data_IF_556770028715
#
_entry.id   IF_556770028715
#
_cell.length_a   1.000
_cell.length_b   1.000
_cell.length_c   1.000
_cell.angle_alpha   90.00
_cell.angle_beta   90.00
_cell.angle_gamma   90.00
#
_symmetry.space_group_name_H-M   'P 1'
#
loop_
_entity.id
_entity.type
_entity.pdbx_description
1 polymer ?
#
# COMPACT_ATOMS: atom_id res chain seq x y z
N UNK A 1 -30.93 -36.69 -36.67
CA UNK A 1 -30.52 -36.76 -35.47
C UNK A 1 -29.25 -35.55 -35.49
N UNK A 2 -29.80 -34.34 -34.45
CA UNK A 2 -28.47 -33.21 -34.37
C UNK A 2 -27.80 -33.63 -33.22
N UNK A 3 -26.36 -33.97 -33.24
CA UNK A 3 -25.33 -34.56 -31.90
C UNK A 3 -25.94 -33.42 -30.96
N UNK A 4 -25.71 -33.90 -29.68
CA UNK A 4 -25.78 -32.94 -28.47
C UNK A 4 -24.59 -33.10 -27.99
N UNK A 5 -23.32 -31.91 -27.90
CA UNK A 5 -22.38 -32.19 -27.49
C UNK A 5 -22.53 -31.65 -26.45
N UNK A 6 -22.30 -32.42 -25.16
CA UNK A 6 -22.32 -32.67 -24.01
C UNK A 6 -21.29 -31.15 -23.37
N UNK A 7 -22.01 -30.41 -22.49
CA UNK A 7 -20.70 -29.51 -21.61
C UNK A 7 -20.04 -29.93 -21.01
N UNK A 8 -18.68 -29.71 -21.35
CA UNK A 8 -17.50 -30.06 -20.15
C UNK A 8 -17.66 -29.57 -18.35
N UNK A 9 -18.09 -30.16 -17.71
CA UNK A 9 -18.16 -29.40 -16.20
C UNK A 9 -16.75 -28.34 -16.00
N UNK A 10 -17.54 -27.37 -15.93
CA UNK A 10 -15.91 -26.24 -15.01
C UNK A 10 -15.44 -26.56 -13.93
N UNK A 11 -14.01 -26.55 -14.08
CA UNK A 11 -13.43 -27.14 -12.63
C UNK A 11 -13.58 -26.58 -11.62
N UNK A 12 -13.82 -27.69 -10.73
CA UNK A 12 -14.17 -27.39 -9.23
C UNK A 12 -13.01 -26.89 -8.48
N UNK A 13 -13.20 -25.77 -7.61
CA UNK A 13 -12.90 -25.04 -7.12
C UNK A 13 -11.78 -25.38 -6.18
N UNK A 14 -12.01 -26.62 -6.08
CA UNK A 14 -10.61 -27.02 -4.41
C UNK A 14 -10.14 -27.92 -5.53
N UNK A 15 -9.25 -27.99 -6.36
CA UNK A 15 -8.19 -28.49 -6.86
C UNK A 15 -6.54 -27.99 -6.91
N UNK A 16 -6.14 -28.62 -5.97
CA UNK A 16 -4.85 -27.74 -5.40
C UNK A 16 -3.72 -27.64 -6.48
N UNK A 17 -4.12 -28.39 -7.50
CA UNK A 17 -3.38 -27.99 -8.92
C UNK A 17 -3.84 -27.27 -9.77
N UNK A 18 -4.80 -26.26 -9.59
CA UNK A 18 -5.82 -25.54 -10.21
C UNK A 18 -4.54 -24.26 -10.09
N UNK A 19 -4.31 -23.93 -11.27
CA UNK A 19 -3.07 -23.16 -12.14
C UNK A 19 -2.15 -22.67 -11.34
N UNK A 20 -1.01 -22.73 -11.33
CA UNK A 20 0.69 -21.75 -11.12
C UNK A 20 0.64 -21.33 -11.90
N UNK A 21 0.29 -21.47 -13.14
CA UNK A 21 0.53 -20.63 -14.15
C UNK A 21 0.89 -18.77 -13.83
N UNK A 22 0.10 -18.33 -13.11
CA UNK A 22 0.41 -16.84 -12.40
C UNK A 22 1.88 -16.23 -11.59
N UNK A 23 2.24 -17.73 -11.38
CA UNK A 23 3.27 -17.94 -10.20
C UNK A 23 4.35 -18.03 -11.00
N UNK A 24 5.66 -17.36 -10.55
CA UNK A 24 7.28 -18.00 -11.33
C UNK A 24 7.73 -19.28 -10.63
N UNK A 25 8.32 -19.86 -11.76
CA UNK A 25 8.12 -21.31 -11.09
C UNK A 25 9.09 -21.80 -10.29
N UNK A 26 10.58 -20.92 -9.89
CA UNK A 26 11.11 -20.82 -8.52
C UNK A 26 10.27 -20.68 -7.39
N UNK A 27 9.50 -19.43 -7.27
CA UNK A 27 8.44 -18.87 -6.69
C UNK A 27 7.72 -19.94 -6.19
N UNK A 28 6.96 -21.04 -7.10
CA UNK A 28 6.00 -21.99 -6.68
C UNK A 28 6.98 -22.97 -5.98
N UNK A 29 8.01 -23.64 -6.26
CA UNK A 29 9.00 -24.33 -5.35
C UNK A 29 9.01 -23.86 -4.44
N UNK A 30 9.44 -23.20 -3.84
CA UNK A 30 9.65 -22.00 -2.63
C UNK A 30 8.58 -21.82 -1.81
N UNK A 31 7.25 -21.66 -2.37
CA UNK A 31 6.38 -21.74 -2.21
C UNK A 31 5.79 -23.09 -1.33
N UNK A 32 5.64 -24.34 -2.35
CA UNK A 32 5.72 -25.70 -1.45
C UNK A 32 6.24 -25.98 -0.67
N UNK A 33 7.66 -25.63 -0.45
CA UNK A 33 8.50 -26.29 0.36
C UNK A 33 8.36 -25.38 1.81
N UNK A 34 7.73 -23.82 1.75
CA UNK A 34 7.58 -23.02 2.77
C UNK A 34 6.46 -23.79 3.83
N UNK A 35 5.53 -24.54 3.08
CA UNK A 35 4.31 -24.76 3.75
C UNK A 35 2.93 -24.01 3.95
N UNK A 36 3.70 -22.67 3.45
CA UNK A 36 2.61 -21.46 3.53
C UNK A 36 1.57 -21.47 2.59
N UNK A 37 0.41 -21.16 2.71
CA UNK A 37 -0.72 -20.98 2.02
C UNK A 37 -0.99 -20.10 0.87
N UNK A 38 -1.17 -20.36 -0.37
CA UNK A 38 -1.32 -19.35 -1.76
C UNK A 38 -2.88 -18.73 -1.12
N UNK A 39 -2.21 -17.50 -1.80
CA UNK A 39 -3.90 -16.91 -1.95
C UNK A 39 -4.47 -16.72 -3.01
N UNK A 40 -5.82 -16.58 -2.84
CA UNK A 40 -6.58 -17.14 -3.85
C UNK A 40 -7.26 -15.38 -4.02
N UNK A 41 -7.13 -14.99 -5.05
CA UNK A 41 -8.15 -14.13 -5.33
C UNK A 41 -8.57 -13.85 -6.49
N UNK A 42 -9.86 -13.46 -7.17
CA UNK A 42 -10.55 -13.38 -8.21
C UNK A 42 -9.96 -14.62 -9.32
N UNK A 43 -10.05 -15.94 -8.41
CA UNK A 43 -9.84 -16.80 -9.71
C UNK A 43 -8.13 -17.63 -10.24
N UNK A 44 -7.28 -16.57 -9.30
CA UNK A 44 -5.87 -16.30 -9.61
C UNK A 44 -5.29 -17.47 -8.60
N UNK A 45 -4.51 -17.96 -7.81
CA UNK A 45 -3.38 -18.77 -7.17
C UNK A 45 -2.43 -17.17 -6.90
N UNK A 46 -1.82 -17.00 -5.96
CA UNK A 46 -0.55 -15.88 -5.72
C UNK A 46 -0.02 -16.94 -4.58
N UNK A 47 1.33 -16.12 -4.39
CA UNK A 47 2.26 -16.22 -3.59
C UNK A 47 1.07 -15.32 -2.34
N UNK A 48 1.35 -15.53 -1.07
CA UNK A 48 0.48 -15.22 -0.13
C UNK A 48 1.36 -13.77 0.40
N UNK A 49 1.95 -12.99 -0.58
CA UNK A 49 2.89 -11.42 -0.11
C UNK A 49 2.34 -10.54 -1.54
N UNK A 50 2.05 -9.60 -0.62
CA UNK A 50 1.60 -8.27 -1.54
C UNK A 50 2.48 -6.96 -1.04
N UNK A 51 3.28 -6.57 -1.96
CA UNK A 51 4.18 -5.42 -1.83
C UNK A 51 3.10 -4.12 -1.90
N UNK A 52 2.65 -3.56 -0.49
CA UNK A 52 1.93 -2.32 -0.26
C UNK A 52 2.76 -1.33 -0.80
N UNK A 53 1.25 -0.31 -1.29
CA UNK A 53 1.46 1.18 -2.04
C UNK A 53 2.40 1.87 -1.12
N UNK A 54 3.33 2.73 -1.92
CA UNK A 54 4.13 3.88 -0.90
C UNK A 54 4.34 4.64 -1.69
N UNK A 55 3.49 5.92 -1.72
CA UNK A 55 3.21 7.17 -2.67
C UNK A 55 4.62 8.07 -2.74
N UNK A 56 4.28 8.87 -3.13
CA UNK A 56 4.85 9.95 -3.96
C UNK A 56 6.04 9.30 -5.34
N UNK A 57 5.62 7.81 -5.70
CA UNK A 57 6.88 7.44 -6.59
C UNK A 57 7.54 6.30 -5.49
N UNK A 58 7.53 5.98 -4.18
CA UNK A 58 8.62 5.09 -3.71
C UNK A 58 8.11 3.56 -3.96
N UNK A 59 6.77 3.50 -4.66
CA UNK A 59 6.06 2.32 -5.53
C UNK A 59 5.73 2.46 -7.18
N UNK A 60 6.33 1.91 -7.79
CA UNK A 60 6.01 2.52 -9.37
C UNK A 60 6.12 1.30 -10.05
N UNK A 61 6.46 1.36 -11.51
CA UNK A 61 6.21 0.37 -12.17
C UNK A 61 7.01 -0.59 -12.04
N UNK A 62 8.26 -0.51 -11.42
CA UNK A 62 9.64 -1.16 -11.47
C UNK A 62 8.92 -1.87 -10.62
N UNK A 63 8.59 -1.65 -8.93
CA UNK A 63 8.78 -2.64 -7.91
C UNK A 63 7.52 -3.18 -8.07
N UNK A 64 6.76 -2.95 -8.46
CA UNK A 64 5.14 -3.23 -8.76
C UNK A 64 5.39 -4.58 -9.63
N UNK A 65 5.87 -4.09 -11.15
CA UNK A 65 5.75 -5.25 -12.14
C UNK A 65 6.82 -6.52 -11.57
N UNK A 66 7.81 -5.89 -11.22
CA UNK A 66 8.61 -7.77 -10.51
C UNK A 66 7.76 -8.34 -9.60
N UNK A 67 7.17 -7.62 -8.35
CA UNK A 67 6.26 -8.57 -7.89
C UNK A 67 5.62 -9.18 -7.91
N UNK A 68 4.84 -8.89 -9.03
CA UNK A 68 3.56 -9.52 -10.11
C UNK A 68 4.40 -10.58 -10.83
N UNK A 69 5.65 -10.37 -11.27
CA UNK A 69 6.58 -11.51 -12.34
C UNK A 69 6.27 -12.48 -11.86
N UNK A 70 6.95 -12.19 -10.15
CA UNK A 70 6.91 -13.43 -9.51
C UNK A 70 5.76 -14.69 -8.68
N UNK A 71 4.73 -14.27 -9.19
CA UNK A 71 3.39 -14.43 -8.85
C UNK A 71 2.86 -13.42 -7.73
N UNK A 72 3.39 -12.78 -6.95
CA UNK A 72 2.30 -11.94 -5.66
C UNK A 72 1.72 -10.78 -6.53
N UNK A 73 1.41 -9.96 -5.68
CA UNK A 73 0.57 -9.06 -5.85
C UNK A 73 1.39 -7.39 -5.78
N UNK A 74 1.63 -7.16 -6.98
CA UNK A 74 2.07 -5.61 -6.94
C UNK A 74 1.55 -4.25 -6.81
N UNK A 75 2.05 -3.26 -6.15
CA UNK A 75 0.93 -2.60 -5.94
C UNK A 75 1.33 -1.06 -6.43
N UNK A 76 1.22 -0.30 -7.16
CA UNK A 76 1.75 0.89 -7.88
C UNK A 76 1.16 1.98 -6.78
N UNK A 77 1.60 3.29 -6.42
CA UNK A 77 0.91 4.10 -5.47
C UNK A 77 0.39 5.48 -6.02
N UNK A 78 -0.52 5.77 -6.64
CA UNK A 78 -1.03 6.59 -7.45
C UNK A 78 -0.62 8.35 -7.09
N UNK A 79 -0.07 8.35 -5.92
CA UNK A 79 0.26 9.79 -5.50
C UNK A 79 2.09 10.38 -6.30
N UNK A 80 1.39 11.61 -6.82
CA UNK A 80 2.53 12.19 -7.87
C UNK A 80 3.29 11.47 -8.79
N UNK A 81 2.66 10.43 -9.25
CA UNK A 81 3.60 9.61 -10.31
C UNK A 81 4.42 9.98 -11.30
N UNK A 82 3.59 11.24 -11.76
CA UNK A 82 4.98 12.06 -12.71
C UNK A 82 5.71 12.43 -12.40
N UNK A 83 6.61 12.54 -11.09
CA UNK A 83 7.72 12.24 -10.61
C UNK A 83 8.95 11.44 -11.34
N UNK A 84 7.99 10.45 -11.93
CA UNK A 84 9.30 8.91 -13.15
C UNK A 84 8.75 9.47 -14.53
N UNK A 85 8.62 10.72 -14.57
CA UNK A 85 8.52 10.89 -16.07
C UNK A 85 9.13 12.58 -16.14
N UNK A 86 10.53 12.60 -16.84
CA UNK A 86 11.36 13.89 -17.14
C UNK A 86 9.88 14.87 -18.07
N UNK A 87 9.65 14.21 -18.96
CA UNK A 87 8.50 14.87 -19.58
C UNK A 87 7.38 15.65 -19.02
N UNK A 88 6.56 15.05 -18.26
CA UNK A 88 5.66 15.37 -17.36
C UNK A 88 5.89 16.42 -16.68
N UNK A 89 7.19 16.10 -15.72
CA UNK A 89 7.70 17.14 -14.82
C UNK A 89 8.20 18.39 -15.75
N UNK A 90 8.55 18.43 -16.52
CA UNK A 90 9.28 19.39 -17.69
C UNK A 90 7.47 20.22 -17.90
N UNK A 91 6.60 19.98 -18.40
CA UNK A 91 5.29 20.16 -18.72
C UNK A 91 4.43 21.38 -17.94
N UNK A 92 5.17 20.58 -16.11
CA UNK A 92 4.03 20.74 -14.89
C UNK A 92 4.97 21.86 -14.07
N UNK A 93 6.01 22.77 -14.59
CA UNK A 93 7.16 23.05 -13.96
C UNK A 93 7.07 24.51 -14.13
N UNK A 94 7.38 25.68 -12.99
CA UNK A 94 7.32 26.99 -13.22
C UNK A 94 5.41 27.36 -12.99
N UNK A 95 4.57 26.36 -13.32
CA UNK A 95 3.40 26.66 -13.61
C UNK A 95 2.79 27.78 -12.39
N UNK A 96 2.31 28.90 -12.51
CA UNK A 96 1.52 30.64 -12.09
C UNK A 96 0.94 29.28 -10.63
N UNK A 97 0.93 29.28 -9.62
CA UNK A 97 0.21 28.77 -8.69
C UNK A 97 -1.73 29.13 -8.86
N UNK A 98 -2.30 28.43 -8.86
CA UNK A 98 -3.84 28.53 -9.26
C UNK A 98 -4.38 27.13 -9.26
N UNK A 99 -5.79 27.15 -9.80
CA UNK A 99 -6.64 25.90 -10.24
C UNK A 99 -5.78 25.75 -11.76
N UNK A 100 -5.50 26.27 -12.48
CA UNK A 100 -4.88 26.01 -14.37
C UNK A 100 -3.95 25.20 -13.47
N UNK A 101 -2.90 25.12 -12.40
CA UNK A 101 -1.60 24.82 -12.31
C UNK A 101 -1.94 23.27 -11.58
N UNK A 102 -3.18 23.05 -10.97
CA UNK A 102 -3.59 21.91 -10.20
C UNK A 102 -4.32 21.13 -10.87
N UNK A 103 -5.23 21.65 -12.36
CA UNK A 103 -5.44 20.83 -13.30
C UNK A 103 -4.33 20.38 -14.21
N UNK A 104 -3.78 20.97 -14.57
CA UNK A 104 -2.81 20.40 -15.23
C UNK A 104 -1.65 19.65 -14.80
N UNK A 105 -1.44 19.31 -13.52
CA UNK A 105 -0.36 18.49 -12.62
C UNK A 105 -1.26 16.93 -12.33
N UNK A 106 -2.61 17.28 -12.21
CA UNK A 106 -3.37 16.41 -11.78
C UNK A 106 -3.60 15.50 -13.39
N UNK A 107 -4.03 16.40 -14.51
CA UNK A 107 -4.02 15.54 -16.07
C UNK A 107 -2.21 14.95 -16.09
N UNK A 108 -1.10 15.56 -15.53
CA UNK A 108 -0.15 14.66 -15.68
C UNK A 108 -0.39 13.64 -15.04
N UNK A 109 -0.66 13.85 -13.69
CA UNK A 109 -0.38 12.72 -13.03
C UNK A 109 -1.46 10.55 -13.55
N UNK A 110 -2.17 11.88 -14.32
CA UNK A 110 -3.24 11.04 -14.60
C UNK A 110 -2.74 9.85 -15.72
N UNK A 111 -2.04 10.80 -17.05
CA UNK A 111 -1.11 10.36 -17.59
C UNK A 111 -0.04 9.53 -16.92
N UNK A 112 0.83 9.99 -16.15
CA UNK A 112 1.96 8.99 -15.53
C UNK A 112 0.85 7.73 -14.90
N UNK A 113 0.20 7.99 -14.29
CA UNK A 113 -0.55 6.81 -13.96
C UNK A 113 -0.84 5.61 -14.92
N UNK A 114 -1.37 5.78 -16.34
CA UNK A 114 -1.47 5.46 -17.31
C UNK A 114 -0.52 4.62 -17.98
N UNK A 115 0.89 5.45 -17.76
CA UNK A 115 1.88 4.90 -18.16
C UNK A 115 2.76 4.15 -17.31
N UNK A 116 2.88 4.10 -16.25
CA UNK A 116 3.09 3.51 -15.01
C UNK A 116 2.29 2.20 -14.73
N UNK A 117 1.04 1.97 -15.30
CA UNK A 117 0.24 0.79 -14.85
C UNK A 117 0.63 -0.16 -16.48
N UNK A 118 0.96 0.36 -17.60
CA UNK A 118 1.42 -0.50 -18.87
C UNK A 118 2.65 -0.93 -18.39
N UNK A 119 3.27 0.10 -18.03
CA UNK A 119 4.83 -0.43 -17.53
C UNK A 119 5.24 -1.65 -16.68
N UNK A 120 4.40 -1.50 -15.77
CA UNK A 120 4.64 -2.26 -14.51
C UNK A 120 3.18 -3.98 -15.35
N UNK A 121 2.51 -3.66 -16.34
CA UNK A 121 1.78 -4.98 -16.88
C UNK A 121 2.65 -5.62 -17.80
N UNK A 122 3.10 -5.10 -18.71
CA UNK A 122 4.61 -5.77 -19.37
C UNK A 122 5.92 -6.29 -18.81
N UNK A 123 5.94 -5.56 -17.53
CA UNK A 123 6.76 -6.38 -16.38
C UNK A 123 6.52 -7.61 -15.60
N UNK A 124 5.54 -7.35 -15.49
CA UNK A 124 4.25 -8.46 -15.05
C UNK A 124 4.34 -10.00 -15.68
N UNK A 125 4.55 -9.52 -16.97
CA UNK A 125 4.03 -10.60 -18.21
C UNK A 125 3.19 -11.66 -17.96
N UNK A 126 1.56 -11.01 -17.75
CA UNK A 126 0.83 -12.15 -17.41
C UNK A 126 1.01 -12.67 -16.10
N UNK A 127 1.79 -12.53 -15.38
CA UNK A 127 1.70 -13.65 -14.26
C UNK A 127 1.13 -12.13 -12.50
N UNK A 128 0.85 -12.52 -11.75
CA UNK A 128 0.58 -12.16 -10.62
C UNK A 128 -0.55 -11.61 -10.85
N UNK A 129 -0.67 -10.47 -9.84
CA UNK A 129 -1.57 -9.42 -9.82
C UNK A 129 -1.16 -7.80 -9.68
N UNK A 130 -1.85 -7.21 -10.43
CA UNK A 130 -1.23 -5.58 -10.48
C UNK A 130 -2.59 -4.82 -9.68
N UNK A 131 -1.92 -3.90 -8.54
CA UNK A 131 -2.96 -3.62 -7.79
C UNK A 131 -2.38 -1.88 -7.82
N UNK A 132 -3.48 -0.91 -7.92
CA UNK A 132 -3.12 0.71 -7.27
C UNK A 132 -3.21 1.03 -6.33
N UNK A 133 -2.81 1.54 -5.43
CA UNK A 133 -3.27 2.28 -4.17
C UNK A 133 -3.93 3.69 -3.97
N UNK A 134 -4.48 3.79 -3.67
CA UNK A 134 -4.85 5.29 -3.59
C UNK A 134 -5.44 5.24 -2.70
N UNK A 135 -5.08 6.29 -1.86
CA UNK A 135 -5.25 7.27 -0.47
C UNK A 135 -7.01 8.31 -0.47
N UNK A 136 -7.79 7.56 0.86
CA UNK A 136 -9.06 8.27 0.31
C UNK A 136 -9.20 9.54 1.08
N UNK A 137 -7.57 10.61 1.65
CA UNK A 137 -7.44 11.80 2.33
C UNK A 137 -6.93 12.63 0.65
N UNK A 138 -6.40 12.36 -0.32
CA UNK A 138 -6.24 13.14 -1.42
C UNK A 138 -7.30 13.58 -1.92
N UNK A 139 -7.02 14.97 -2.82
CA UNK A 139 -7.99 15.44 -4.02
C UNK A 139 -8.26 14.11 -5.09
N UNK A 140 -7.44 13.98 -5.98
CA UNK A 140 -7.31 13.48 -6.89
C UNK A 140 -7.77 11.92 -6.53
N UNK A 141 -8.69 11.28 -5.28
CA UNK A 141 -9.06 9.97 -5.20
C UNK A 141 -9.66 9.40 -6.27
N UNK A 142 -11.13 9.98 -6.48
CA UNK A 142 -11.85 9.68 -7.70
C UNK A 142 -11.74 9.38 -9.50
N UNK A 143 -10.46 10.43 -9.36
CA UNK A 143 -9.62 10.63 -10.64
C UNK A 143 -9.30 9.15 -11.06
N UNK A 144 -8.05 9.66 -9.80
CA UNK A 144 -6.83 7.89 -9.89
C UNK A 144 -7.93 6.70 -10.18
N UNK A 145 -8.94 6.26 -9.58
CA UNK A 145 -9.23 5.52 -9.40
C UNK A 145 -10.24 4.63 -10.50
N UNK A 146 -10.77 5.96 -11.22
CA UNK A 146 -11.38 6.15 -12.53
C UNK A 146 -10.29 5.68 -13.38
N UNK A 147 -9.03 6.39 -13.68
CA UNK A 147 -8.23 6.27 -14.89
C UNK A 147 -7.92 4.40 -14.75
N UNK A 148 -7.46 4.34 -13.28
CA UNK A 148 -7.13 3.22 -13.10
C UNK A 148 -7.78 1.93 -13.72
N UNK A 149 -8.79 2.09 -13.43
CA UNK A 149 -9.94 1.20 -13.53
C UNK A 149 -10.38 1.34 -15.30
N UNK A 150 -9.97 2.04 -15.80
CA UNK A 150 -10.26 2.58 -17.49
C UNK A 150 -9.17 1.47 -18.23
N UNK A 151 -8.02 1.63 -17.46
CA UNK A 151 -6.47 1.12 -17.98
C UNK A 151 -6.64 -0.28 -17.43
N UNK A 152 -7.89 -0.75 -16.62
CA UNK A 152 -7.94 -2.66 -16.78
C UNK A 152 -7.30 -2.89 -15.47
N UNK A 153 -6.64 -2.20 -14.64
CA UNK A 153 -6.08 -2.34 -13.35
C UNK A 153 -6.75 -3.66 -12.83
N UNK A 154 -5.96 -4.72 -12.05
CA UNK A 154 -6.33 -5.82 -11.50
C UNK A 154 -6.89 -5.62 -10.12
N UNK A 155 -6.44 -4.51 -9.35
CA UNK A 155 -7.13 -4.55 -8.09
C UNK A 155 -6.76 -3.19 -7.86
N UNK A 156 -7.81 -2.12 -7.08
CA UNK A 156 -8.01 -1.10 -5.77
C UNK A 156 -7.85 -1.11 -4.57
N UNK A 157 -6.50 -0.68 -4.29
CA UNK A 157 -6.65 -0.81 -2.67
C UNK A 157 -6.64 0.48 -2.31
N UNK A 158 -7.47 0.80 -1.00
CA UNK A 158 -7.76 2.00 -0.50
C UNK A 158 -7.10 2.14 1.05
N UNK A 159 -6.47 2.95 1.40
CA UNK A 159 -5.79 3.36 2.67
C UNK A 159 -6.20 5.05 2.98
N UNK A 160 -6.20 5.09 4.55
CA UNK A 160 -6.15 6.85 4.59
C UNK A 160 -7.31 7.20 4.91
N UNK A 161 -8.53 6.25 5.40
CA UNK A 161 -9.74 6.76 5.29
C UNK A 161 -10.78 5.67 4.88
N UNK A 162 -12.07 5.72 5.09
CA UNK A 162 -13.10 4.76 4.66
C UNK A 162 -13.29 4.80 3.01
N UNK A 163 -13.38 4.45 2.18
CA UNK A 163 -13.53 3.73 0.92
C UNK A 163 -15.14 3.66 0.87
N UNK A 164 -15.97 4.67 1.09
CA UNK A 164 -17.58 4.12 1.28
C UNK A 164 -18.34 4.63 0.44
N UNK A 165 -17.53 5.06 -0.99
CA UNK A 165 -17.78 5.11 -2.18
C UNK A 165 -17.33 4.57 -3.43
N UNK A 166 -16.22 3.81 -2.93
CA UNK A 166 -15.74 2.80 -3.89
C UNK A 166 -16.25 1.84 -4.65
N UNK A 167 -17.42 1.15 -4.16
CA UNK A 167 -18.08 0.53 -5.45
C UNK A 167 -18.52 1.36 -6.12
N UNK A 168 -19.35 2.56 -5.91
CA UNK A 168 -20.21 3.13 -6.65
C UNK A 168 -18.64 3.84 -8.33
N UNK A 169 -17.66 3.80 -7.53
CA UNK A 169 -16.85 4.53 -8.69
C UNK A 169 -16.19 2.93 -9.34
N UNK A 170 -16.10 2.55 -9.24
CA UNK A 170 -15.89 1.07 -9.89
C UNK A 170 -17.35 0.14 -10.58
N UNK A 171 -18.47 0.23 -10.07
CA UNK A 171 -19.32 -0.13 -10.82
C UNK A 171 -19.66 -0.68 -11.87
N UNK A 172 -18.92 0.00 -13.08
CA UNK A 172 -18.89 -0.63 -14.34
C UNK A 172 -17.67 -1.48 -14.76
N UNK A 173 -16.82 -1.82 -13.62
CA UNK A 173 -15.99 -2.84 -13.86
C UNK A 173 -15.92 -3.68 -12.50
N UNK A 174 -16.71 -4.81 -12.46
CA UNK A 174 -16.98 -6.19 -11.53
C UNK A 174 -15.88 -6.92 -11.86
N UNK A 175 -14.71 -6.71 -12.36
CA UNK A 175 -13.86 -7.76 -12.93
C UNK A 175 -12.50 -6.89 -11.32
N UNK A 176 -12.57 -5.96 -11.63
CA UNK A 176 -11.57 -5.28 -10.44
C UNK A 176 -11.56 -5.56 -8.68
N UNK A 177 -10.97 -5.82 -8.01
CA UNK A 177 -10.85 -6.40 -7.03
C UNK A 177 -10.77 -4.79 -6.38
N UNK A 178 -11.71 -4.84 -5.27
CA UNK A 178 -11.88 -3.89 -4.34
C UNK A 178 -11.53 -4.16 -3.42
N UNK A 179 -10.49 -3.48 -2.20
CA UNK A 179 -9.42 -4.01 -1.22
C UNK A 179 -9.19 -2.60 -0.54
N UNK A 180 -10.37 -2.08 0.70
CA UNK A 180 -9.68 -1.51 1.86
C UNK A 180 -8.87 -1.90 3.01
N UNK A 181 -8.21 -0.78 3.17
CA UNK A 181 -7.30 -0.96 4.39
C UNK A 181 -7.95 -0.36 5.80
N UNK A 182 -7.99 -1.46 6.63
CA UNK A 182 -8.63 -1.16 7.89
C UNK A 182 -8.08 -1.44 8.67
N UNK A 183 -7.81 -1.56 10.02
CA UNK A 183 -6.89 -1.40 11.44
C UNK A 183 -7.84 -2.32 12.49
N UNK A 184 -9.12 -2.49 12.09
CA UNK A 184 -9.65 -3.30 13.40
C UNK A 184 -11.14 -4.20 12.63
N UNK A 185 -11.26 -5.00 13.78
CA UNK A 185 -12.58 -5.78 13.26
C UNK A 185 -13.81 -4.82 13.17
N UNK A 186 -14.30 -3.65 13.52
CA UNK A 186 -15.12 -2.68 13.55
C UNK A 186 -15.47 -2.15 12.33
N UNK A 187 -14.12 -1.27 11.63
CA UNK A 187 -13.51 -1.08 10.58
C UNK A 187 -13.98 -1.92 9.79
N UNK A 188 -14.23 -3.24 9.59
CA UNK A 188 -14.68 -4.23 8.71
C UNK A 188 -16.10 -4.16 8.72
N UNK A 189 -16.83 -4.13 9.79
CA UNK A 189 -17.91 -4.11 10.16
C UNK A 189 -18.79 -3.33 9.36
N UNK A 190 -18.50 -2.07 9.66
CA UNK A 190 -18.51 -0.85 8.90
C UNK A 190 -18.54 -1.57 7.20
N UNK A 191 -17.48 -1.26 6.80
CA UNK A 191 -17.31 -0.95 5.74
C UNK A 191 -18.10 -2.60 4.64
N UNK A 192 -18.11 -3.44 5.38
CA UNK A 192 -18.85 -4.79 4.50
C UNK A 192 -20.55 -4.51 4.58
N UNK A 193 -21.02 -3.97 5.61
CA UNK A 193 -22.45 -3.30 5.80
C UNK A 193 -22.46 -2.33 4.98
N UNK A 194 -21.70 -1.47 4.89
CA UNK A 194 -22.19 -0.41 3.55
C UNK A 194 -21.77 -0.53 1.94
N UNK A 195 -20.82 -1.74 2.06
CA UNK A 195 -20.62 -1.74 0.38
C UNK A 195 -21.40 -3.06 -0.19
N UNK A 196 -22.23 -3.95 0.95
CA UNK A 196 -23.41 -4.89 0.73
C UNK A 196 -24.42 -3.76 0.23
N UNK A 197 -24.95 -3.37 0.96
CA UNK A 197 -26.10 -2.22 0.33
C UNK A 197 -25.89 -1.49 -0.82
N UNK A 198 -24.55 -1.65 -1.16
CA UNK A 198 -24.35 -1.09 -2.54
C UNK A 198 -24.10 -1.94 -3.82
N UNK A 199 -24.28 -3.36 -3.23
CA UNK A 199 -24.58 -4.74 -3.87
C UNK A 199 -22.98 -5.34 -4.53
N UNK A 200 -22.07 -5.01 -3.37
CA UNK A 200 -20.54 -5.09 -3.85
C UNK A 200 -20.09 -5.49 -2.56
N UNK A 201 -19.27 -6.90 -2.67
CA UNK A 201 -18.37 -7.16 -1.05
C UNK A 201 -17.00 -6.94 -1.57
N UNK A 202 -16.03 -6.51 -0.22
CA UNK A 202 -14.65 -6.24 -0.71
C UNK A 202 -14.29 -7.56 -1.20
N UNK A 203 -13.56 -7.59 -1.94
CA UNK A 203 -12.54 -8.76 -2.68
C UNK A 203 -11.62 -9.10 -1.67
N UNK A 204 -10.69 -8.45 -0.90
CA UNK A 204 -10.27 -8.75 0.01
C UNK A 204 -10.19 -7.77 1.47
N UNK A 205 -9.83 -8.22 2.32
CA UNK A 205 -9.60 -6.92 3.07
C UNK A 205 -7.88 -7.23 3.66
N UNK A 206 -7.18 -5.86 3.88
CA UNK A 206 -6.31 -5.38 4.71
C UNK A 206 -6.15 -4.59 5.58
N UNK A 207 -6.00 -5.78 6.95
CA UNK A 207 -5.60 -5.82 8.31
C UNK A 207 -4.41 -4.75 8.77
N UNK A 208 -4.17 -3.53 8.36
CA UNK A 208 -2.80 -2.47 9.06
C UNK A 208 -2.54 -2.71 10.45
N UNK A 209 -1.70 -2.94 11.11
CA UNK A 209 -1.51 -2.51 12.37
C UNK A 209 -0.92 -1.50 12.55
N UNK A 210 -1.71 -0.27 13.41
CA UNK A 210 -1.14 0.71 13.40
C UNK A 210 0.29 1.04 14.51
N UNK A 211 0.12 -0.02 15.60
CA UNK A 211 1.66 -0.28 16.44
C UNK A 211 2.96 -0.60 15.71
N UNK A 212 2.82 -0.85 13.84
CA UNK A 212 3.41 -1.65 13.24
C UNK A 212 4.09 -1.02 12.03
N UNK A 213 2.75 -0.92 11.79
CA UNK A 213 3.41 -0.04 9.76
C UNK A 213 3.96 1.42 10.11
N UNK A 214 4.54 1.56 8.71
CA UNK A 214 5.04 2.53 8.19
C UNK A 214 4.13 3.95 7.66
N UNK A 215 4.60 4.62 7.83
CA UNK A 215 3.28 5.98 7.03
C UNK A 215 2.27 6.42 7.97
N UNK A 216 1.14 6.55 7.10
CA UNK A 216 0.14 6.91 7.77
C UNK A 216 -0.52 6.16 8.29
N UNK A 217 -1.33 5.90 9.90
CA UNK A 217 -2.08 4.73 10.72
C UNK A 217 -3.08 5.10 10.89
N UNK A 218 -3.43 3.57 10.99
CA UNK A 218 -5.23 3.32 10.86
C UNK A 218 -5.72 3.61 12.69
N UNK A 219 -5.40 4.96 13.51
CA UNK A 219 -6.13 5.18 14.40
C UNK A 219 -6.13 6.91 14.42
N UNK A 220 -7.27 6.78 15.60
CA UNK A 220 -7.52 8.25 15.84
C UNK A 220 -6.78 9.16 16.04
N UNK A 221 -6.01 8.61 17.13
CA UNK A 221 -5.10 9.25 17.99
C UNK A 221 -3.74 8.64 18.03
N UNK A 222 -2.30 9.18 18.37
CA UNK A 222 -1.45 8.39 18.83
C UNK A 222 -1.11 7.67 19.73
N UNK A 223 -1.92 7.83 20.90
CA UNK A 223 -2.44 7.59 22.38
C UNK A 223 -2.90 6.37 21.86
N UNK A 224 -3.64 5.91 20.66
CA UNK A 224 -4.50 4.79 20.60
C UNK A 224 -3.80 3.96 19.95
N UNK A 225 -2.22 4.18 19.21
CA UNK A 225 -1.51 3.13 18.54
C UNK A 225 -1.34 1.96 18.93
N UNK A 226 -1.22 1.42 20.72
CA UNK A 226 -0.77 0.54 21.35
C UNK A 226 -2.48 -0.13 21.16
N UNK A 227 -3.81 0.08 21.16
CA UNK A 227 -5.05 -0.53 21.85
C UNK A 227 -4.92 -1.83 21.32
N UNK A 228 -4.68 -2.75 21.93
CA UNK A 228 -4.80 -3.83 22.00
C UNK A 228 -5.98 -4.47 20.92
N UNK A 229 -7.24 -3.87 20.33
CA UNK A 229 -8.30 -3.86 19.41
C UNK A 229 -7.36 -4.23 18.30
N UNK A 230 -6.42 -3.79 17.78
CA UNK A 230 -5.17 -3.54 16.88
C UNK A 230 -4.12 -4.73 16.85
N UNK A 231 -4.21 -5.63 17.78
CA UNK A 231 -3.28 -6.74 17.98
C UNK A 231 -3.95 -8.05 17.10
N UNK A 232 -2.82 -8.44 16.12
CA UNK A 232 -3.32 -9.27 15.08
C UNK A 232 -4.11 -10.14 15.71
N UNK A 233 -3.87 -11.27 16.79
CA UNK A 233 -5.01 -12.06 18.30
C UNK A 233 -5.79 -11.61 18.05
N UNK A 234 -6.54 -10.40 18.21
CA UNK A 234 -7.78 -9.91 18.28
C UNK A 234 -8.19 -9.88 16.57
N UNK A 235 -7.62 -8.24 16.17
CA UNK A 235 -8.15 -7.96 14.81
C UNK A 235 -8.82 -9.28 13.62
N UNK A 236 -7.99 -10.01 13.43
CA UNK A 236 -8.09 -10.99 12.74
C UNK A 236 -9.11 -12.18 13.11
N UNK A 237 -9.05 -12.63 13.79
CA UNK A 237 -10.20 -13.46 14.69
C UNK A 237 -11.48 -12.81 14.72
N UNK A 238 -11.37 -11.86 15.31
CA UNK A 238 -12.89 -10.80 15.33
C UNK A 238 -13.28 -10.17 14.30
N UNK A 239 -12.95 -10.05 12.81
CA UNK A 239 -12.81 -10.05 11.78
C UNK A 239 -13.49 -11.04 11.13
N UNK A 240 -12.83 -12.36 11.32
CA UNK A 240 -13.16 -13.59 10.45
C UNK A 240 -14.83 -14.24 11.44
N UNK A 241 -14.70 -14.11 12.63
CA UNK A 241 -16.05 -14.31 13.11
C UNK A 241 -16.79 -13.60 12.44
N UNK A 242 -16.88 -12.29 12.58
CA UNK A 242 -17.83 -11.20 11.64
C UNK A 242 -18.30 -12.04 10.12
N UNK A 243 -17.25 -12.76 9.82
CA UNK A 243 -17.65 -12.68 8.05
C UNK A 243 -18.00 -13.64 7.77
N UNK A 244 -17.89 -14.95 8.94
CA UNK A 244 -18.25 -16.45 8.89
C UNK A 244 -20.08 -15.86 9.54
N UNK A 245 -20.28 -15.04 10.34
CA UNK A 245 -21.86 -14.71 10.79
C UNK A 245 -22.34 -13.94 9.69
N UNK A 246 -21.65 -13.72 8.44
CA UNK A 246 -22.61 -12.63 7.58
C UNK A 246 -22.68 -14.04 6.72
N UNK A 247 -21.72 -15.06 6.45
CA UNK A 247 -21.71 -16.15 5.13
C UNK A 247 -20.68 -16.04 4.72
N UNK A 248 -20.29 -15.16 4.55
CA UNK A 248 -18.70 -14.71 3.06
C UNK A 248 -17.27 -14.68 3.76
N UNK A 249 -17.26 -15.35 5.27
CA UNK A 249 -15.37 -16.05 5.39
C UNK A 249 -14.87 -16.36 4.10
N UNK A 250 -15.53 -17.58 2.93
CA UNK A 250 -14.54 -18.21 2.21
C UNK A 250 -14.88 -17.16 1.07
N UNK A 251 -15.23 -15.92 0.87
CA UNK A 251 -14.99 -14.78 -0.81
C UNK A 251 -13.97 -13.91 -0.07
N UNK A 252 -14.31 -13.08 1.47
CA UNK A 252 -13.26 -12.08 1.35
C UNK A 252 -11.86 -12.68 2.62
N UNK A 253 -10.88 -12.89 1.46
CA UNK A 253 -9.48 -13.12 2.20
C UNK A 253 -8.95 -11.82 3.27
N UNK A 254 -8.61 -11.78 4.35
CA UNK A 254 -7.81 -11.35 5.13
C UNK A 254 -6.41 -11.29 5.10
N UNK A 255 -5.58 -9.99 4.79
CA UNK A 255 -4.21 -9.68 4.36
C UNK A 255 -3.83 -9.32 5.40
N UNK A 256 -2.53 -9.48 6.28
CA UNK A 256 -2.24 -8.99 7.36
C UNK A 256 -1.28 -7.92 7.04
N UNK A 257 -1.18 -6.73 7.68
CA UNK A 257 -0.07 -5.61 7.58
C UNK A 257 0.84 -4.90 8.64
N UNK A 258 2.05 -4.97 8.48
CA UNK A 258 2.97 -4.20 9.48
C UNK A 258 3.24 -5.18 10.51
N UNK A 259 4.68 -5.29 10.59
CA UNK A 259 5.35 -6.01 11.01
C UNK A 259 5.95 -7.45 10.57
N UNK A 260 5.61 -7.88 9.66
CA UNK A 260 6.09 -9.08 9.08
C UNK A 260 7.37 -9.21 8.77
N UNK A 261 8.31 -10.14 8.74
CA UNK A 261 9.58 -9.76 8.59
C UNK A 261 10.36 -10.88 7.87
N UNK A 262 9.58 -12.25 8.70
CA UNK A 262 9.95 -13.47 8.00
C UNK A 262 8.82 -14.41 7.96
N UNK A 263 9.25 -15.90 7.03
CA UNK A 263 8.51 -16.54 6.83
C UNK A 263 7.54 -17.29 8.44
N UNK A 264 8.77 -17.13 9.31
CA UNK A 264 7.96 -17.61 11.02
C UNK A 264 6.40 -16.45 10.81
N UNK A 265 6.88 -15.18 10.89
CA UNK A 265 5.60 -14.34 11.12
C UNK A 265 4.67 -14.34 9.93
N UNK A 266 4.94 -14.59 8.72
CA UNK A 266 3.54 -15.41 8.07
C UNK A 266 2.79 -16.25 8.17
N UNK A 267 3.65 -17.09 8.68
CA UNK A 267 3.07 -18.74 9.18
C UNK A 267 2.10 -18.36 10.26
N UNK A 268 2.59 -17.31 11.51
CA UNK A 268 2.00 -17.12 12.58
C UNK A 268 0.54 -16.48 12.08
N UNK A 269 0.60 -15.36 11.55
CA UNK A 269 -0.31 -14.50 11.37
C UNK A 269 -1.39 -15.37 10.20
N UNK A 270 -1.34 -15.97 9.29
CA UNK A 270 -2.08 -17.34 9.12
C UNK A 270 -2.55 -18.82 9.54
N UNK A 271 -1.67 -18.97 10.69
CA UNK A 271 -1.94 -19.83 11.75
C UNK A 271 -3.45 -18.94 12.56
N UNK A 272 -3.86 -17.52 12.73
CA UNK A 272 -4.58 -16.75 13.38
C UNK A 272 -5.85 -16.87 11.82
N UNK A 273 -5.59 -17.16 10.90
CA UNK A 273 -6.52 -17.05 9.94
C UNK A 273 -6.31 -15.77 8.52
N UNK A 274 -5.27 -15.18 8.84
CA UNK A 274 -4.90 -14.58 7.41
C UNK A 274 -5.15 -15.41 6.17
N UNK A 275 -4.78 -14.61 4.93
CA UNK A 275 -5.02 -15.35 3.68
C UNK A 275 -3.46 -15.29 3.47
N UNK A 276 -2.85 -13.64 3.49
CA UNK A 276 -1.48 -13.25 3.07
C UNK A 276 -1.13 -12.27 4.36
N UNK A 277 -0.10 -11.82 3.63
CA UNK A 277 0.41 -10.00 4.28
C UNK A 277 1.00 -9.69 2.87
N UNK A 278 0.83 -8.44 3.50
CA UNK A 278 1.07 -6.93 2.75
C UNK A 278 2.70 -6.49 4.07
N UNK A 279 3.27 -5.78 2.98
CA UNK A 279 4.72 -5.51 3.25
C UNK A 279 5.27 -4.07 2.27
N UNK A 280 5.55 -3.32 3.54
CA UNK A 280 6.04 -1.85 2.42
C UNK A 280 7.48 -1.85 2.99
N UNK A 281 7.77 -1.73 4.03
CA UNK A 281 9.56 -1.12 4.24
C UNK A 281 10.08 -2.37 3.76
N UNK A 282 10.16 -3.80 3.44
CA UNK A 282 11.21 -4.36 3.56
C UNK A 282 10.86 -4.70 1.43
N UNK A 283 10.24 -4.07 1.54
CA UNK A 283 9.86 -3.96 -0.67
C UNK A 283 10.66 -2.54 -0.60
N UNK A 284 10.16 -1.75 -0.48
CA UNK A 284 11.05 0.06 -0.38
C UNK A 284 12.34 0.15 -0.73
N UNK A 285 12.98 -0.96 0.12
CA UNK A 285 14.77 -1.09 -0.10
C UNK A 285 15.31 -2.01 -0.68
N UNK A 286 14.32 -2.61 -1.57
CA UNK A 286 14.81 -3.60 -2.70
C UNK A 286 15.54 -3.03 -3.71
N UNK A 287 16.35 -3.52 -4.50
CA UNK A 287 17.00 -2.70 -5.51
C UNK A 287 15.79 -2.08 -6.48
N UNK A 288 14.85 -3.15 -6.70
CA UNK A 288 13.41 -2.84 -7.60
C UNK A 288 13.07 -1.46 -7.04
N UNK A 289 13.46 -1.21 -6.03
CA UNK A 289 12.36 -0.33 -5.37
C UNK A 289 12.88 1.05 -6.40
N UNK A 290 11.61 1.99 -6.40
CA UNK A 290 11.67 3.14 -7.20
C UNK A 290 12.34 4.42 -6.51
N UNK A 291 12.53 4.64 -5.39
CA UNK A 291 13.23 5.45 -4.91
C UNK A 291 14.85 5.45 -4.66
N UNK A 292 16.10 6.76 -5.03
CA UNK A 292 17.18 7.05 -4.70
C UNK A 292 18.04 5.49 -3.91
N UNK A 293 18.83 5.50 -3.60
CA UNK A 293 20.14 4.61 -2.94
C UNK A 293 20.18 5.35 -1.47
N UNK A 294 20.18 6.35 -1.53
CA UNK A 294 20.50 6.57 -0.36
C UNK A 294 18.88 6.94 0.48
N UNK A 295 17.84 6.70 -0.17
CA UNK A 295 16.42 6.56 0.24
C UNK A 295 16.31 5.18 1.27
N UNK A 296 16.73 4.16 0.29
CA UNK A 296 17.21 2.87 0.87
C UNK A 296 17.84 2.62 2.22
N UNK A 297 19.11 3.50 2.01
CA UNK A 297 19.78 3.22 3.30
C UNK A 297 19.27 3.94 4.66
N UNK A 298 19.15 4.91 4.49
CA UNK A 298 17.87 5.45 5.50
C UNK A 298 17.19 4.59 6.22
N UNK A 299 16.12 3.98 5.32
CA UNK A 299 15.46 2.81 6.17
C UNK A 299 16.20 1.79 5.93
N UNK A 300 17.16 1.03 5.56
CA UNK A 300 17.89 -0.14 6.10
C UNK A 300 18.50 -0.09 7.53
N UNK A 301 19.33 0.96 7.41
CA UNK A 301 20.21 1.13 8.50
C UNK A 301 19.01 1.79 10.15
N UNK A 302 18.23 2.73 10.03
CA UNK A 302 17.43 2.63 10.97
C UNK A 302 16.94 1.69 12.38
N UNK A 303 17.04 1.98 13.05
CA UNK A 303 16.70 1.29 14.09
C UNK A 303 15.23 1.13 15.06
N UNK A 304 14.69 0.45 15.55
CA UNK A 304 13.24 0.97 16.47
C UNK A 304 13.67 2.43 17.25
N UNK A 305 14.47 2.47 17.87
CA UNK A 305 14.75 3.48 18.97
C UNK A 305 14.94 4.68 17.67
N UNK A 306 14.95 4.91 16.41
CA UNK A 306 14.90 5.89 14.99
C UNK A 306 13.34 6.33 15.02
N UNK A 307 12.79 5.17 15.36
CA UNK A 307 11.47 5.60 14.95
C UNK A 307 10.42 6.80 15.61
N UNK A 308 10.20 7.39 15.06
CA UNK A 308 9.14 8.79 16.05
C UNK A 308 8.13 8.71 15.33
N UNK A 309 7.25 8.65 15.81
CA UNK A 309 5.79 8.81 15.93
C UNK A 309 5.27 10.53 16.19
N UNK A 310 3.97 10.93 14.92
CA UNK A 310 3.45 12.21 15.25
C UNK A 310 2.57 12.49 14.40
N UNK A 311 1.47 13.84 14.56
CA UNK A 311 0.40 13.43 13.64
C UNK A 311 0.81 14.35 11.98
N UNK A 312 0.43 14.07 11.30
CA UNK A 312 0.84 14.49 9.98
C UNK A 312 0.26 15.51 9.91
N UNK A 313 0.12 16.11 8.48
CA UNK A 313 -0.25 17.58 7.91
C UNK A 313 -2.05 16.55 7.59
N UNK A 314 -1.58 15.36 7.23
CA UNK A 314 -3.00 14.81 6.73
C UNK A 314 -4.22 14.80 8.11
N UNK A 315 -3.51 15.07 9.13
CA UNK A 315 -4.88 15.03 10.25
C UNK A 315 -4.71 13.39 11.17
N UNK A 316 -3.67 12.46 10.95
CA UNK A 316 -3.67 10.94 10.66
C UNK A 316 -1.91 10.86 11.62
N UNK A 317 -1.98 10.19 12.55
CA UNK A 317 -1.22 9.77 13.02
C UNK A 317 -0.12 8.73 11.75
N UNK A 318 1.26 9.33 12.17
CA UNK A 318 2.59 8.71 11.15
C UNK A 318 3.43 8.19 11.84
N UNK A 319 4.32 7.23 11.05
CA UNK A 319 5.71 7.13 11.94
C UNK A 319 6.66 6.96 10.92
N UNK A 320 7.79 7.55 11.15
CA UNK A 320 8.87 7.82 10.07
C UNK A 320 10.16 7.79 11.04
N UNK A 321 11.41 7.24 10.05
CA UNK A 321 12.92 7.70 10.87
C UNK A 321 12.76 9.12 11.06
N UNK A 322 13.81 9.16 12.23
CA UNK A 322 14.05 10.35 12.99
C UNK A 322 15.07 10.97 12.34
N UNK A 323 14.76 12.12 11.44
CA UNK A 323 16.14 12.61 10.60
C UNK A 323 16.04 14.22 10.80
N UNK A 324 17.30 14.67 10.74
CA UNK A 324 18.14 16.04 11.03
C UNK A 324 16.69 17.31 10.67
N UNK A 325 15.72 16.68 9.73
CA UNK A 325 15.00 17.40 9.15
C UNK A 325 13.78 17.28 10.24
N UNK A 326 13.41 15.88 10.78
CA UNK A 326 11.95 15.62 10.97
C UNK A 326 12.15 16.15 12.72
N UNK A 327 13.30 16.14 12.99
CA UNK A 327 13.67 16.25 14.44
C UNK A 327 13.69 18.25 14.83
N UNK A 328 13.97 18.59 13.47
CA UNK A 328 13.98 20.19 13.75
C UNK A 328 12.75 20.75 13.27
N UNK A 329 11.68 20.06 12.46
CA UNK A 329 10.48 20.26 12.72
C UNK A 329 9.50 19.99 13.90
N UNK A 330 9.89 19.04 14.54
CA UNK A 330 9.17 18.62 15.81
C UNK A 330 9.41 19.21 17.10
N UNK A 331 10.86 19.74 16.81
CA UNK A 331 11.34 21.06 18.01
C UNK A 331 10.36 22.45 18.01
N UNK A 332 9.85 22.49 16.43
CA UNK A 332 8.60 24.09 16.51
C UNK A 332 7.57 23.68 16.29
N UNK A 333 6.85 22.71 15.81
CA UNK A 333 5.82 22.26 15.78
C UNK A 333 4.86 22.95 16.36
N UNK A 334 5.12 23.04 18.06
CA UNK A 334 4.18 23.67 18.92
C UNK A 334 4.22 25.49 18.17
N UNK A 335 5.10 26.04 18.00
CA UNK A 335 5.40 27.53 17.27
C UNK A 335 4.60 27.85 16.21
N UNK A 336 4.69 26.89 15.34
CA UNK A 336 4.17 26.47 13.74
C UNK A 336 2.33 26.15 13.93
N UNK A 337 2.35 25.92 14.82
CA UNK A 337 0.79 25.43 14.92
C UNK A 337 -0.24 26.50 15.80
N UNK A 338 1.11 27.13 16.71
CA UNK A 338 0.04 28.34 17.44
C UNK A 338 -0.07 29.88 16.52
N UNK A 339 0.51 29.48 15.23
CA UNK A 339 0.51 30.93 14.45
C UNK A 339 -0.11 30.19 13.13
N UNK A 340 -0.69 28.85 13.17
CA UNK A 340 -1.53 28.65 12.29
C UNK A 340 -2.41 29.25 11.71
N UNK A 341 -2.71 29.46 10.39
CA UNK A 341 -4.00 29.78 9.67
C UNK A 341 -4.60 29.89 8.08
N UNK A 342 -5.55 29.93 7.46
CA UNK A 342 -5.65 28.98 6.11
C UNK A 342 -4.93 30.29 5.73
N UNK A 343 -4.50 29.70 4.16
CA UNK A 343 -3.72 29.84 2.90
C UNK A 343 -4.19 30.13 1.97
N UNK A 344 -4.45 31.29 1.16
CA UNK A 344 -5.16 31.21 0.04
C UNK A 344 -4.50 30.42 -1.08
N UNK A 345 -3.28 30.05 -1.09
CA UNK A 345 -2.86 28.78 -1.92
C UNK A 345 -1.99 27.78 -1.20
N UNK A 346 -2.14 26.50 -1.67
CA UNK A 346 -1.48 25.50 -1.81
C UNK A 346 0.35 26.17 -1.76
N UNK A 347 1.21 25.24 -1.24
CA UNK A 347 2.62 25.19 -1.04
C UNK A 347 2.97 24.92 -2.79
N UNK A 348 2.19 23.59 -3.32
CA UNK A 348 2.83 23.11 -3.93
C UNK A 348 1.64 23.36 -5.34
N UNK A 349 1.14 24.32 -5.17
CA UNK A 349 -0.27 24.59 -6.39
C UNK A 349 -0.63 23.34 -6.87
N UNK A 350 -0.35 22.28 -6.40
CA UNK A 350 -1.23 21.07 -6.84
C UNK A 350 -2.45 20.33 -5.83
N UNK A 351 -2.44 21.03 -4.82
CA UNK A 351 -3.46 20.88 -3.64
C UNK A 351 -3.44 19.41 -3.49
N UNK A 352 -2.65 18.48 -3.14
CA UNK A 352 -2.49 17.39 -3.11
C UNK A 352 -3.54 16.31 -2.14
N UNK A 353 -4.33 17.37 -1.07
CA UNK A 353 -5.13 17.32 0.08
C UNK A 353 -6.40 17.36 -0.17
N UNK A 354 -7.24 16.62 0.49
CA UNK A 354 -8.58 17.22 0.27
C UNK A 354 -8.76 18.28 2.32
N UNK A 355 -7.92 17.90 3.08
CA UNK A 355 -7.76 18.75 4.24
C UNK A 355 -6.36 18.80 4.68
N UNK A 356 -5.99 20.01 4.80
CA UNK A 356 -4.26 20.06 5.06
C UNK A 356 -3.85 20.83 6.34
N UNK A 357 -3.36 20.35 7.39
CA UNK A 357 -2.84 20.90 8.17
C UNK A 357 -2.17 22.12 8.02
N UNK A 358 -1.61 22.62 7.09
CA UNK A 358 -0.57 23.30 6.58
C UNK A 358 -1.49 24.72 5.64
N UNK A 359 -2.29 23.80 4.73
CA UNK A 359 -2.66 24.93 4.20
C UNK A 359 -4.21 25.74 4.87
N UNK A 360 -4.78 24.77 5.21
CA UNK A 360 -6.31 25.10 6.07
C UNK A 360 -6.43 25.50 7.42
N UNK A 361 -4.82 25.69 8.23
CA UNK A 361 -4.75 26.27 9.25
C UNK A 361 -5.27 25.42 9.88
N UNK A 362 -4.97 24.17 10.10
CA UNK A 362 -5.68 23.30 10.60
C UNK A 362 -4.91 23.35 12.60
N UNK A 363 -4.35 23.99 13.59
CA UNK A 363 -3.65 23.99 14.71
C UNK A 363 -3.34 22.51 14.99
N UNK A 364 -4.16 21.78 15.38
CA UNK A 364 -3.96 20.43 15.70
C UNK A 364 -3.02 19.18 15.07
N UNK A 365 -2.90 19.75 13.65
CA UNK A 365 -2.33 18.78 12.52
C UNK A 365 -1.51 18.90 12.28
N UNK A 366 -0.10 18.67 11.56
CA UNK A 366 1.02 18.80 11.07
C UNK A 366 1.47 20.17 10.38
N UNK A 367 2.16 20.70 10.46
CA UNK A 367 2.55 22.33 9.63
C UNK A 367 3.90 22.00 8.64
N UNK A 368 3.41 21.40 7.83
CA UNK A 368 4.88 21.09 6.75
C UNK A 368 3.88 20.48 5.34
N UNK A 369 4.34 20.97 4.46
CA UNK A 369 4.59 20.36 2.87
C UNK A 369 4.58 18.63 2.83
N UNK A 370 3.84 17.78 3.51
CA UNK A 370 4.04 16.24 2.99
C UNK A 370 4.46 16.06 1.53
N UNK A 371 4.21 16.47 0.91
CA UNK A 371 4.69 15.83 -0.98
C UNK A 371 6.07 16.53 -0.94
N UNK A 372 6.37 17.39 -0.33
CA UNK A 372 7.60 18.30 -0.68
C UNK A 372 9.07 17.61 -0.19
N UNK A 373 8.47 16.92 1.25
CA UNK A 373 9.05 16.31 2.30
C UNK A 373 9.45 14.69 1.55
N UNK A 374 8.07 14.47 1.02
CA UNK A 374 8.05 13.08 0.78
C UNK A 374 9.20 12.67 -0.84
N UNK A 375 8.45 13.86 -1.42
CA UNK A 375 9.16 13.94 -2.75
C UNK A 375 11.42 14.43 -2.09
N UNK A 376 11.83 14.91 -1.16
CA UNK A 376 13.05 15.15 -1.27
C UNK A 376 13.30 13.70 -0.70
N UNK A 377 12.68 13.01 0.26
CA UNK A 377 13.25 11.43 0.57
C UNK A 377 13.35 10.50 -0.43
N UNK A 378 12.14 10.64 -1.74
CA UNK A 378 12.16 9.84 -2.56
C UNK A 378 13.74 9.95 -3.84
N UNK A 379 14.11 11.71 -3.44
CA UNK A 379 15.50 11.68 -4.21
C UNK A 379 16.54 11.46 -3.53
N UNK A 380 17.04 10.63 -2.68
CA UNK A 380 17.90 10.77 -1.29
C UNK A 380 18.34 11.61 -0.14
N UNK A 381 17.23 12.82 -0.90
CA UNK A 381 17.85 14.14 0.15
C UNK A 381 17.84 13.73 1.39
N UNK A 382 19.10 13.32 2.11
CA UNK A 382 18.49 12.93 3.75
C UNK A 382 18.60 13.85 4.67
N UNK A 383 18.64 15.33 4.07
CA UNK A 383 18.43 16.70 5.31
C UNK A 383 17.50 17.10 5.18
N UNK A 384 16.52 16.82 4.31
CA UNK A 384 15.36 17.54 3.88
C UNK A 384 13.88 16.08 4.03
N UNK A 385 14.31 15.41 3.66
CA UNK A 385 13.02 14.07 3.27
C UNK A 385 12.56 13.85 4.49
N UNK A 386 11.19 13.32 4.49
CA UNK A 386 10.56 12.66 5.70
C UNK A 386 10.53 11.01 5.10
N UNK A 387 10.86 10.25 5.60
CA UNK A 387 11.11 9.11 5.34
C UNK A 387 10.10 7.99 6.69
N UNK A 388 9.05 7.64 5.90
CA UNK A 388 8.06 6.63 6.31
C UNK A 388 8.65 5.16 6.55
N UNK A 389 8.41 4.53 7.54
CA UNK A 389 9.18 3.16 8.12
C UNK A 389 8.62 2.64 8.67
N UNK A 390 7.79 1.47 8.88
CA UNK A 390 7.57 0.40 10.29
C UNK A 390 8.82 -0.02 10.98
N UNK A 391 7.87 -0.38 11.70
CA UNK A 391 8.80 -0.80 13.07
C UNK A 391 9.44 -2.51 13.00
N UNK A 392 10.38 -2.38 13.26
CA UNK A 392 11.47 -4.12 13.19
C UNK A 392 12.50 -3.81 12.34
N UNK A 393 13.43 -4.82 12.53
CA UNK A 393 14.61 -5.50 11.76
C UNK A 393 14.11 -6.08 10.48
N UNK A 394 14.88 -5.48 8.91
CA UNK A 394 14.37 -5.94 8.01
C UNK A 394 14.80 -7.11 7.80
N UNK A 395 14.76 -8.14 6.44
CA UNK A 395 14.83 -9.23 6.47
C UNK A 395 16.50 -9.28 5.90
N UNK A 396 16.82 -8.38 5.54
CA UNK A 396 18.22 -8.63 4.91
C UNK A 396 19.35 -7.43 5.98
N UNK A 397 18.93 -7.15 7.38
CA UNK A 397 19.40 -6.28 8.25
C UNK A 397 19.37 -4.63 7.04
N UNK A 398 20.89 -4.43 7.16
CA UNK A 398 20.91 -2.91 6.32
C UNK A 398 21.53 -3.24 4.76
N UNK A 399 21.16 -4.34 4.16
CA UNK A 399 21.52 -5.04 2.86
C UNK A 399 20.34 -4.44 2.42
N UNK A 400 20.36 -3.86 0.90
CA UNK A 400 20.18 -4.04 -0.21
C UNK A 400 20.04 -5.22 -1.30
N UNK A 401 18.51 -5.67 -1.41
CA UNK A 401 18.72 -7.72 -1.89
C UNK A 401 17.64 -6.89 -3.49
N UNK A 402 17.83 -7.78 -3.87
CA UNK A 402 16.40 -7.71 -5.05
C UNK A 402 15.27 -8.36 -4.36
N UNK A 403 14.36 -8.26 -4.99
CA UNK A 403 12.89 -8.35 -4.16
C UNK A 403 12.56 -9.85 -4.97
N UNK A 404 13.36 -10.74 -5.57
CA UNK A 404 13.96 -12.39 -5.81
C UNK A 404 14.10 -12.65 -4.41
N UNK A 405 15.63 -12.26 -4.00
CA UNK A 405 16.20 -12.38 -2.75
C UNK A 405 14.95 -12.42 -1.68
N UNK A 406 14.64 -11.02 -1.84
CA UNK A 406 13.50 -11.36 -0.91
C UNK A 406 12.58 -11.81 -0.41
N UNK A 407 11.84 -12.76 -1.61
CA UNK A 407 10.82 -13.58 -1.96
C UNK A 407 11.57 -14.76 -2.02
N UNK A 408 12.31 -15.28 -1.81
CA UNK A 408 13.06 -16.41 -1.45
C UNK A 408 13.31 -16.57 0.11
N UNK A 409 13.68 -15.43 0.83
CA UNK A 409 13.93 -15.52 2.28
C UNK A 409 12.29 -15.60 2.93
N UNK A 410 11.59 -15.27 2.40
CA UNK A 410 10.22 -14.73 3.16
C UNK A 410 9.14 -16.21 3.26
N UNK A 411 10.09 -17.01 2.31
CA UNK A 411 9.39 -18.45 1.72
C UNK A 411 10.09 -19.86 1.97
N UNK A 412 11.51 -19.94 1.89
CA UNK A 412 12.15 -20.86 2.23
C UNK A 412 12.64 -20.98 3.53
N UNK A 413 12.56 -22.13 4.13
CA UNK A 413 12.36 -22.30 5.55
C UNK A 413 13.96 -22.51 5.67
N UNK A 414 14.36 -22.14 7.08
CA UNK A 414 15.39 -21.68 7.71
C UNK A 414 16.29 -20.56 7.71
N UNK A 415 15.83 -19.39 7.04
CA UNK A 415 16.39 -18.07 6.74
C UNK A 415 16.30 -17.49 7.84
N UNK A 416 17.12 -17.17 8.64
CA UNK A 416 17.23 -16.00 10.11
C UNK A 416 17.54 -14.79 9.15
N UNK A 417 16.68 -13.88 10.31
CA UNK A 417 17.31 -12.30 9.75
C UNK A 417 18.87 -11.58 9.54
N UNK A 418 18.87 -11.25 8.58
CA UNK A 418 20.52 -10.96 8.83
C UNK A 418 21.07 -10.03 9.95
N UNK A 419 21.79 -10.24 11.00
CA UNK A 419 22.14 -9.51 11.97
C UNK A 419 22.10 -7.58 11.02
N UNK A 420 21.61 -6.44 11.97
CA UNK A 420 21.80 -5.55 11.76
C UNK A 420 23.21 -5.15 12.20
N UNK A 421 24.02 -4.70 11.20
CA UNK A 421 25.85 -4.49 11.74
C UNK A 421 26.35 -3.29 12.34
#
# INVERSE_FOLDING_TARGET
>A
MPDTVSPQPAPRADDPRACTATIDPDCAQWLQASGLRPLRLRGRTLLPIVQGGMGVGVSAHKLAGTVASLGGVGTISSVDLRRHHPDLMERTHGLPPGAAARDAIDAANLEALTREIALARERAGGRGLLAINVMRAVTAYAPSITRALACGIDAVVVGAGLPLDLPELAREHPATALIPILSDARGVQLVVRKWERRQRLPDAIVIEHPRLAGGHLGAAKIADLHDPRFEFENAIPQSLAFLRSAGIEREVPIIAAGGIRTRADIRRVQDLGAAAVQMGTPFAVTTEGDADLAFKQVLAQASDADMVEFTSVAGLPARAVRTPWLDAYLRTEHKLQAVAHPKTRCTKSFDCLAQCGLRDGLAQWGQFCIDNQLAAAMRGDTRKGLFFRGVGALPFGEQIRSVRELMQQLMVPGQALLPSA
#
